data_IF_826886623296
#
_entry.id   IF_826886623296
#
_cell.length_a   1.000
_cell.length_b   1.000
_cell.length_c   1.000
_cell.angle_alpha   90.00
_cell.angle_beta   90.00
_cell.angle_gamma   90.00
#
_symmetry.space_group_name_H-M   'P 1'
#
loop_
_entity.id
_entity.type
_entity.pdbx_description
1 polymer ?
#
# COMPACT_ATOMS: atom_id res chain seq x y z
N UNK A 1 5.77 -1.50 20.04
CA UNK A 1 4.61 -1.10 20.01
C UNK A 1 3.56 -2.05 20.17
N UNK A 2 2.73 -2.00 21.34
CA UNK A 2 1.35 -3.01 21.65
C UNK A 2 0.24 -2.87 20.41
N UNK A 3 0.07 -3.43 19.86
CA UNK A 3 -1.42 -3.73 18.81
C UNK A 3 -2.04 -4.13 20.45
N UNK A 4 -3.22 -3.61 20.60
CA UNK A 4 -3.99 -4.02 22.17
C UNK A 4 -5.66 -4.87 21.05
N UNK A 5 -4.84 -6.02 20.92
CA UNK A 5 -6.50 -7.04 20.47
C UNK A 5 -7.61 -6.16 21.95
N UNK A 6 -8.80 -6.05 21.77
CA UNK A 6 -9.82 -5.63 22.38
C UNK A 6 -9.74 -6.74 23.31
N UNK A 7 -9.55 -7.37 24.56
CA UNK A 7 -10.20 -8.03 25.48
C UNK A 7 -11.89 -7.57 25.63
N UNK A 8 -12.76 -8.84 25.04
CA UNK A 8 -14.32 -8.15 25.72
C UNK A 8 -14.90 -9.44 26.17
N UNK A 9 -15.28 -9.05 27.33
CA UNK A 9 -15.82 -11.04 28.10
C UNK A 9 -16.55 -11.61 28.10
N UNK A 10 -17.06 -12.53 28.29
CA UNK A 10 -17.66 -13.90 28.71
C UNK A 10 -18.59 -13.62 29.22
N UNK A 11 -20.04 -14.16 28.83
CA UNK A 11 -21.27 -14.39 29.77
C UNK A 11 -21.94 -13.27 29.78
N UNK A 12 -23.42 -13.69 28.86
CA UNK A 12 -24.69 -14.35 29.91
C UNK A 12 -25.42 -14.78 29.43
N UNK A 13 -26.15 -15.67 29.63
CA UNK A 13 -27.13 -16.46 29.14
C UNK A 13 -28.53 -16.33 28.84
N UNK A 14 -29.31 -16.60 28.06
CA UNK A 14 -30.85 -16.09 27.81
C UNK A 14 -31.41 -16.65 26.17
N UNK A 15 -32.25 -17.76 26.28
CA UNK A 15 -32.82 -18.16 25.17
C UNK A 15 -32.56 -18.34 23.76
N UNK A 16 -32.42 -19.62 23.20
CA UNK A 16 -32.28 -19.77 22.00
C UNK A 16 -31.58 -19.31 20.69
N UNK A 17 -30.87 -19.82 20.44
CA UNK A 17 -29.38 -19.46 19.01
C UNK A 17 -28.72 -18.42 19.97
N UNK A 18 -27.07 -18.78 19.86
CA UNK A 18 -26.30 -17.87 20.14
C UNK A 18 -25.47 -17.58 18.69
N UNK A 19 -25.57 -15.96 17.92
CA UNK A 19 -25.10 -16.08 17.04
C UNK A 19 -23.73 -15.59 17.35
N UNK A 20 -22.70 -15.66 17.05
CA UNK A 20 -21.30 -15.29 17.00
C UNK A 20 -20.98 -14.47 15.21
N UNK A 21 -20.37 -13.18 15.85
CA UNK A 21 -19.76 -12.68 14.88
C UNK A 21 -18.33 -12.59 15.09
N UNK A 22 -17.49 -12.76 14.33
CA UNK A 22 -15.81 -12.56 14.61
C UNK A 22 -15.18 -12.08 12.87
N UNK A 23 -14.51 -11.91 12.90
CA UNK A 23 -13.09 -10.80 12.32
C UNK A 23 -12.27 -11.96 12.36
N UNK A 24 -11.49 -11.85 11.15
CA UNK A 24 -10.34 -12.42 10.87
C UNK A 24 -9.36 -11.73 9.98
N UNK A 25 -8.08 -11.25 9.76
CA UNK A 25 -7.38 -10.98 8.42
C UNK A 25 -7.40 -12.59 7.40
N UNK A 26 -7.94 -11.89 6.33
CA UNK A 26 -7.55 -12.71 5.27
C UNK A 26 -6.25 -13.57 4.93
N UNK A 27 -5.05 -12.60 5.38
CA UNK A 27 -3.40 -13.41 5.04
C UNK A 27 -3.16 -12.80 6.65
N UNK A 28 -2.69 -13.68 7.64
CA UNK A 28 -2.10 -13.33 8.91
C UNK A 28 -0.76 -12.91 8.93
N UNK A 29 -0.40 -13.83 7.71
CA UNK A 29 1.53 -13.69 7.19
C UNK A 29 1.71 -14.94 8.42
N UNK A 30 1.45 -15.32 8.86
CA UNK A 30 1.76 -16.80 9.92
C UNK A 30 1.42 -17.83 8.81
N UNK A 31 2.61 -18.74 8.12
CA UNK A 31 2.30 -19.68 7.30
C UNK A 31 2.47 -20.88 7.90
N UNK A 32 2.70 -20.98 9.41
CA UNK A 32 2.82 -22.19 10.27
C UNK A 32 1.32 -22.80 10.84
N UNK A 33 0.93 -21.48 11.75
CA UNK A 33 -0.45 -21.61 12.25
C UNK A 33 -1.91 -21.67 11.19
N UNK A 34 -1.60 -20.94 10.87
CA UNK A 34 -2.86 -20.23 9.68
C UNK A 34 -2.67 -20.41 8.10
N UNK A 35 -4.09 -20.70 7.78
CA UNK A 35 -4.34 -20.40 6.52
C UNK A 35 -4.72 -19.39 5.83
N UNK A 36 -3.82 -18.79 4.59
CA UNK A 36 -4.37 -17.69 4.03
C UNK A 36 -5.98 -18.03 2.89
N UNK A 37 -6.45 -17.32 3.35
CA UNK A 37 -8.11 -17.49 3.04
C UNK A 37 -8.27 -16.86 1.97
N UNK A 38 -7.33 -15.73 1.41
CA UNK A 38 -7.11 -15.97 -0.18
C UNK A 38 -6.93 -17.29 -1.23
N UNK A 39 -6.76 -18.03 -0.34
CA UNK A 39 -6.51 -19.29 -1.14
C UNK A 39 -7.61 -19.68 -1.78
N UNK A 40 -7.55 -20.89 -2.48
CA UNK A 40 -8.72 -22.02 -2.71
C UNK A 40 -8.90 -22.49 -1.41
N UNK A 41 -10.45 -22.82 -0.74
CA UNK A 41 -10.10 -23.73 0.09
C UNK A 41 -11.54 -24.22 0.15
N UNK A 42 -11.37 -25.27 1.19
CA UNK A 42 -12.58 -25.77 1.59
C UNK A 42 -13.26 -25.09 2.92
N UNK A 43 -14.29 -24.65 3.07
CA UNK A 43 -14.85 -24.55 4.48
C UNK A 43 -15.48 -25.76 5.23
N UNK A 44 -14.87 -26.06 6.09
CA UNK A 44 -15.34 -26.97 7.31
C UNK A 44 -16.09 -26.53 7.91
N UNK A 45 -17.71 -27.07 8.36
CA UNK A 45 -18.07 -26.82 9.78
C UNK A 45 -18.60 -27.79 10.25
N UNK A 46 -18.21 -27.23 12.16
CA UNK A 46 -18.54 -28.57 13.03
C UNK A 46 -19.31 -28.01 14.01
N UNK A 47 -19.99 -29.07 14.30
CA UNK A 47 -20.47 -28.28 16.25
C UNK A 47 -19.59 -29.35 16.97
N UNK A 48 -19.60 -28.88 18.41
CA UNK A 48 -19.18 -29.86 19.67
C UNK A 48 -19.13 -28.56 20.93
N UNK A 49 -18.95 -28.99 21.71
CA UNK A 49 -18.73 -28.29 23.33
C UNK A 49 -17.39 -27.46 22.96
N UNK A 50 -17.30 -26.71 23.83
CA UNK A 50 -16.03 -25.70 23.89
C UNK A 50 -15.58 -26.88 24.71
N UNK A 51 -13.96 -27.17 25.02
CA UNK A 51 -13.14 -28.24 25.41
C UNK A 51 -12.67 -27.50 26.83
N UNK A 52 -13.27 -26.59 27.16
CA UNK A 52 -12.51 -24.82 28.06
C UNK A 52 -12.57 -23.87 27.64
N UNK A 53 -11.80 -23.06 28.32
CA UNK A 53 -12.16 -21.51 28.02
C UNK A 53 -11.00 -21.45 27.00
N UNK A 54 -9.75 -22.35 26.63
CA UNK A 54 -8.96 -21.96 25.61
C UNK A 54 -8.80 -22.79 24.59
N UNK A 55 -9.73 -23.68 24.10
CA UNK A 55 -9.65 -24.87 23.09
C UNK A 55 -11.08 -25.27 22.50
N UNK A 56 -11.53 -25.31 20.99
CA UNK A 56 -12.45 -26.14 20.44
C UNK A 56 -12.59 -27.21 20.98
N UNK A 57 -12.84 -28.23 21.23
CA UNK A 57 -13.06 -29.52 21.48
C UNK A 57 -12.98 -30.97 20.08
N UNK A 58 -12.45 -31.73 20.32
CA UNK A 58 -12.63 -32.57 19.02
C UNK A 58 -13.66 -33.20 18.91
N UNK A 59 -14.34 -33.01 17.65
CA UNK A 59 -15.67 -33.71 17.39
C UNK A 59 -15.47 -34.76 17.00
N UNK A 60 -16.16 -36.14 17.25
CA UNK A 60 -16.26 -37.64 17.07
C UNK A 60 -16.74 -37.97 15.59
N UNK A 61 -17.64 -37.23 14.47
CA UNK A 61 -18.01 -37.12 13.22
C UNK A 61 -16.80 -36.46 12.28
N UNK A 62 -16.97 -37.32 11.35
CA UNK A 62 -16.19 -36.23 10.02
C UNK A 62 -17.42 -35.43 9.74
N UNK A 63 -16.44 -34.04 9.48
CA UNK A 63 -17.80 -32.70 9.54
C UNK A 63 -18.08 -32.90 7.54
N UNK A 64 -19.15 -32.16 7.47
CA UNK A 64 -19.52 -32.06 5.64
C UNK A 64 -18.62 -30.68 5.69
N UNK A 65 -18.52 -31.34 4.35
CA UNK A 65 -17.46 -30.17 3.63
C UNK A 65 -17.93 -29.28 2.39
N UNK A 66 -17.76 -28.11 1.88
CA UNK A 66 -18.51 -27.42 0.71
C UNK A 66 -17.66 -28.35 -0.69
N UNK A 67 -18.93 -28.33 -1.68
CA UNK A 67 -18.88 -29.37 -2.43
C UNK A 67 -17.96 -28.94 -4.12
N UNK A 68 -17.52 -27.26 -3.49
CA UNK A 68 -16.62 -26.47 -4.21
C UNK A 68 -15.92 -25.56 -3.45
N UNK A 69 -14.40 -25.41 -4.09
CA UNK A 69 -13.44 -24.71 -3.02
C UNK A 69 -14.25 -23.27 -3.15
N UNK A 70 -13.80 -22.67 -1.97
CA UNK A 70 -13.80 -21.15 -1.93
C UNK A 70 -12.85 -20.24 -1.82
N UNK A 71 -12.87 -18.80 -2.25
CA UNK A 71 -11.85 -18.04 -2.22
C UNK A 71 -12.56 -16.79 -1.14
N UNK A 72 -12.03 -16.29 0.21
CA UNK A 72 -12.46 -15.16 0.58
C UNK A 72 -12.00 -14.39 0.11
N UNK A 73 -12.22 -13.31 -1.18
CA UNK A 73 -11.97 -11.76 -1.78
C UNK A 73 -12.34 -11.07 -0.81
N UNK A 74 -11.28 -9.83 -0.42
CA UNK A 74 -12.11 -8.56 -0.14
C UNK A 74 -12.67 -7.93 -1.15
N UNK A 75 -13.98 -7.76 -1.45
CA UNK A 75 -14.16 -6.94 -2.36
C UNK A 75 -13.86 -5.68 -1.83
N UNK A 76 -13.41 -4.95 -0.68
CA UNK A 76 -12.99 -3.75 -0.47
C UNK A 76 -11.02 -3.45 -0.31
N UNK A 77 -10.59 -4.30 -1.26
CA UNK A 77 -9.27 -4.45 -1.21
C UNK A 77 -8.86 -3.29 -2.59
N UNK A 78 -8.56 -1.96 -2.82
CA UNK A 78 -7.99 -1.81 -3.47
C UNK A 78 -7.18 -2.41 -4.35
N UNK A 79 -7.95 -2.99 -5.86
CA UNK A 79 -7.38 -3.64 -6.53
C UNK A 79 -5.73 -3.00 -7.51
N UNK A 80 -5.06 -3.27 -6.89
CA UNK A 80 -3.69 -2.91 -7.98
C UNK A 80 -4.04 -2.94 -9.62
N UNK A 81 -3.73 -1.64 -9.90
CA UNK A 81 -3.59 -2.36 -11.56
C UNK A 81 -2.44 -3.48 -11.83
N UNK A 82 -2.27 -4.30 -12.54
CA UNK A 82 -1.27 -5.37 -12.78
C UNK A 82 -0.75 -5.06 -13.98
N UNK A 83 -1.13 -3.98 -14.91
CA UNK A 83 -0.43 -3.52 -15.88
C UNK A 83 0.17 -2.24 -15.40
N UNK A 84 1.23 -1.72 -15.81
CA UNK A 84 2.23 -0.07 -15.87
C UNK A 84 2.82 0.13 -17.13
N UNK A 85 2.85 1.36 -17.23
CA UNK A 85 3.03 2.15 -18.10
C UNK A 85 4.84 1.75 -18.20
N UNK A 86 5.33 1.45 -19.42
CA UNK A 86 6.43 1.07 -19.35
C UNK A 86 7.40 2.27 -19.39
N UNK A 87 8.42 1.55 -18.39
CA UNK A 87 9.36 3.00 -18.51
C UNK A 87 10.48 3.85 -19.66
N UNK A 88 9.72 4.89 -19.67
CA UNK A 88 10.14 5.97 -20.58
C UNK A 88 8.99 6.23 -21.82
N UNK A 89 8.05 5.42 -21.45
CA UNK A 89 6.86 5.87 -22.44
C UNK A 89 5.67 6.78 -21.69
N UNK A 90 6.14 7.63 -20.80
CA UNK A 90 4.81 8.34 -19.58
C UNK A 90 4.84 9.30 -20.57
N UNK A 91 3.84 10.02 -20.10
CA UNK A 91 2.81 11.31 -21.01
C UNK A 91 3.69 12.48 -20.84
N UNK A 92 4.54 12.07 -19.35
CA UNK A 92 5.12 13.48 -19.03
C UNK A 92 6.65 12.62 -18.26
N UNK A 93 7.84 13.05 -18.89
CA UNK A 93 8.85 12.34 -18.62
C UNK A 93 9.98 14.06 -18.22
N UNK A 94 10.87 13.91 -17.36
CA UNK A 94 11.91 14.84 -16.92
C UNK A 94 12.86 14.00 -16.35
N UNK A 95 14.52 14.33 -16.81
CA UNK A 95 15.77 14.21 -15.90
C UNK A 95 16.52 14.82 -15.95
N UNK A 96 16.77 15.21 -14.70
CA UNK A 96 18.30 15.97 -14.11
C UNK A 96 19.55 15.37 -14.26
N UNK A 97 20.59 15.81 -15.34
CA UNK A 97 20.32 17.33 -16.11
C UNK A 97 19.51 17.09 -17.30
N UNK A 98 19.13 18.29 -17.67
CA UNK A 98 18.04 18.56 -18.93
C UNK A 98 18.48 17.28 -20.05
N UNK A 99 18.03 16.62 -20.44
CA UNK A 99 18.54 15.73 -21.75
C UNK A 99 19.04 14.77 -21.37
N UNK A 100 19.84 14.61 -19.94
CA UNK A 100 20.44 13.63 -19.77
C UNK A 100 19.43 11.76 -20.39
N UNK A 101 20.83 10.95 -20.39
CA UNK A 101 20.20 9.53 -20.56
C UNK A 101 19.72 8.54 -19.49
N UNK A 102 18.36 8.00 -19.64
CA UNK A 102 17.81 7.74 -18.06
C UNK A 102 18.66 7.31 -17.68
N UNK A 103 19.49 6.18 -17.63
CA UNK A 103 20.71 5.82 -16.82
C UNK A 103 21.79 6.12 -16.20
N UNK A 104 21.87 7.83 -17.03
CA UNK A 104 22.78 8.70 -16.69
C UNK A 104 22.25 9.63 -15.75
N UNK A 105 20.95 9.46 -15.63
CA UNK A 105 20.64 10.81 -15.03
C UNK A 105 20.57 10.68 -13.50
N UNK A 106 20.68 11.75 -13.05
CA UNK A 106 20.65 11.87 -11.48
C UNK A 106 19.53 12.02 -10.84
N UNK A 107 18.44 12.24 -11.57
CA UNK A 107 17.01 12.26 -10.88
C UNK A 107 15.93 11.87 -12.94
N UNK A 108 15.32 10.93 -12.46
CA UNK A 108 14.86 10.66 -13.55
C UNK A 108 12.85 10.36 -13.33
N UNK A 109 12.24 11.29 -13.83
CA UNK A 109 10.66 10.56 -13.26
C UNK A 109 9.72 10.48 -14.61
N UNK A 110 9.05 10.04 -14.53
CA UNK A 110 8.05 9.25 -15.46
C UNK A 110 6.10 9.10 -14.44
N UNK A 111 5.57 9.71 -15.58
CA UNK A 111 3.87 10.18 -14.88
C UNK A 111 3.71 10.11 -15.98
N UNK A 112 2.40 8.75 -16.18
CA UNK A 112 0.92 8.77 -16.81
C UNK A 112 -0.21 8.35 -16.09
N UNK A 113 -1.14 8.80 -16.56
CA UNK A 113 -2.81 7.74 -16.39
C UNK A 113 -2.43 6.68 -16.46
N UNK A 114 -2.54 5.32 -15.74
CA UNK A 114 -2.46 3.73 -15.78
C UNK A 114 -2.98 3.61 -16.63
N UNK A 115 -2.37 2.60 -17.95
CA UNK A 115 -3.20 1.51 -19.11
C UNK A 115 -4.24 0.95 -19.29
N UNK A 116 -4.47 0.38 -17.46
CA UNK A 116 -5.44 -0.50 -17.56
C UNK A 116 -6.35 0.27 -16.55
N UNK A 117 -6.23 1.06 -15.62
CA UNK A 117 -7.21 1.61 -15.20
C UNK A 117 -6.84 3.20 -14.53
N UNK A 118 -7.57 4.27 -15.76
CA UNK A 118 -6.93 5.45 -15.72
C UNK A 118 -7.37 6.35 -14.20
N UNK A 119 -8.12 5.41 -13.17
CA UNK A 119 -7.91 6.43 -11.89
C UNK A 119 -7.11 6.06 -11.50
N UNK A 120 -6.01 5.56 -11.70
CA UNK A 120 -4.30 5.63 -11.16
C UNK A 120 -3.80 6.81 -12.15
N UNK A 121 -2.76 7.31 -11.08
CA UNK A 121 -1.62 7.76 -12.00
C UNK A 121 -0.01 6.76 -11.56
N UNK A 122 0.01 5.86 -12.96
CA UNK A 122 1.86 5.57 -12.93
C UNK A 122 3.09 6.23 -12.47
N UNK A 123 3.27 6.20 -11.71
CA UNK A 123 4.93 7.31 -11.03
C UNK A 123 5.86 6.27 -11.31
N UNK A 124 7.16 6.62 -11.89
CA UNK A 124 8.73 6.04 -12.15
C UNK A 124 9.38 6.81 -11.60
N UNK A 125 10.12 6.64 -10.66
CA UNK A 125 10.97 7.46 -10.40
C UNK A 125 12.77 6.49 -10.07
N UNK A 126 13.54 7.26 -11.02
CA UNK A 126 14.82 7.05 -10.68
C UNK A 126 16.17 7.34 -10.36
N UNK A 127 17.03 7.65 -9.63
CA UNK A 127 18.03 8.62 -9.64
C UNK A 127 19.21 7.86 -8.52
N UNK A 128 20.72 8.97 -8.27
CA UNK A 128 21.23 8.46 -7.77
C UNK A 128 21.33 8.90 -6.38
N UNK A 129 20.96 8.60 -5.07
CA UNK A 129 20.54 8.96 -3.85
C UNK A 129 20.95 7.95 -2.56
N UNK A 130 21.19 8.82 -1.42
CA UNK A 130 21.52 7.51 -0.61
C UNK A 130 20.44 7.30 0.33
N UNK A 131 19.68 8.27 0.30
CA UNK A 131 18.46 8.04 1.35
C UNK A 131 16.95 8.02 0.49
N UNK A 132 16.34 8.77 -0.13
CA UNK A 132 15.42 8.84 -0.91
C UNK A 132 15.70 10.06 -2.00
N UNK A 133 14.42 9.40 -3.41
CA UNK A 133 14.21 10.03 -4.45
C UNK A 133 12.29 10.30 -3.97
N UNK A 134 12.01 11.85 -4.17
CA UNK A 134 10.45 12.13 -4.39
C UNK A 134 10.28 13.14 -5.45
N UNK A 135 8.77 13.30 -5.91
CA UNK A 135 7.70 14.29 -6.63
C UNK A 135 7.14 14.90 -5.27
N UNK A 136 6.75 16.06 -5.70
CA UNK A 136 5.59 16.59 -5.29
C UNK A 136 5.06 17.61 -5.81
N UNK A 137 3.60 17.45 -5.36
CA UNK A 137 2.60 18.03 -6.70
C UNK A 137 1.73 19.40 -5.31
N UNK A 138 2.68 20.86 -6.16
CA UNK A 138 2.28 21.82 -5.63
C UNK A 138 1.34 22.98 -6.32
N UNK A 139 0.16 23.51 -5.45
CA UNK A 139 -0.07 25.03 -6.35
C UNK A 139 0.74 25.84 -6.57
N UNK A 140 2.37 26.11 -5.76
CA UNK A 140 2.63 27.27 -6.34
C UNK A 140 4.23 26.61 -6.57
N UNK A 141 5.01 27.74 -6.34
CA UNK A 141 6.53 27.29 -6.98
C UNK A 141 7.09 27.20 -5.15
N UNK A 142 6.46 26.96 -4.33
CA UNK A 142 6.58 26.49 -2.58
C UNK A 142 7.27 25.44 -2.43
N UNK A 143 7.79 25.38 -0.73
CA UNK A 143 7.74 24.22 -0.85
C UNK A 143 7.35 23.67 0.51
N UNK A 144 5.93 23.76 0.95
CA UNK A 144 5.01 23.68 1.52
C UNK A 144 3.17 23.94 0.90
N UNK A 145 2.45 22.77 1.91
CA UNK A 145 1.43 22.32 1.49
C UNK A 145 1.27 21.13 -0.30
N UNK A 146 2.15 20.19 0.50
CA UNK A 146 2.47 19.68 -0.93
C UNK A 146 2.25 18.34 -0.76
N UNK A 147 1.40 17.52 -1.56
CA UNK A 147 1.58 16.45 -1.31
C UNK A 147 2.62 16.00 -2.55
N UNK A 148 3.05 14.96 -1.57
CA UNK A 148 4.34 14.35 -1.79
C UNK A 148 4.51 12.64 -2.09
N UNK A 149 4.55 12.33 -3.13
CA UNK A 149 5.32 10.73 -3.84
C UNK A 149 6.82 10.46 -3.42
N UNK A 150 7.13 9.05 -3.07
CA UNK A 150 8.52 9.16 -3.01
C UNK A 150 8.43 7.57 -2.46
N UNK A 151 10.34 7.37 -2.33
CA UNK A 151 10.56 5.99 -2.42
C UNK A 151 11.91 6.45 -0.98
N UNK A 152 12.04 5.25 -0.53
CA UNK A 152 13.19 5.86 0.64
C UNK A 152 14.01 4.45 1.08
N UNK A 153 14.67 4.62 1.55
CA UNK A 153 16.31 3.30 1.41
C UNK A 153 16.31 3.23 2.91
N UNK A 154 15.69 2.05 3.65
CA UNK A 154 16.51 1.53 5.25
C UNK A 154 17.15 0.52 4.98
N UNK A 155 18.12 0.22 5.32
CA UNK A 155 19.56 -0.99 5.54
C UNK A 155 18.98 -1.57 3.97
N UNK A 156 19.28 -1.08 2.83
CA UNK A 156 19.07 -0.93 1.77
C UNK A 156 17.82 -1.69 0.72
N UNK A 157 16.73 -1.87 2.04
CA UNK A 157 15.23 -1.76 1.54
C UNK A 157 14.82 -0.67 1.04
N UNK A 158 13.99 -0.63 -0.26
CA UNK A 158 13.33 0.32 -0.57
C UNK A 158 12.02 0.84 -0.38
N UNK A 159 11.34 1.32 0.14
CA UNK A 159 10.11 1.56 0.37
C UNK A 159 9.16 2.88 -0.39
N UNK A 160 8.43 2.59 -0.82
CA UNK A 160 7.57 3.60 -1.63
C UNK A 160 6.82 4.39 -0.16
N UNK A 161 6.06 5.48 -0.13
CA UNK A 161 6.34 6.45 0.34
C UNK A 161 5.32 7.34 -0.01
N UNK A 162 3.93 8.20 0.88
CA UNK A 162 3.36 8.48 1.17
C UNK A 162 3.29 9.42 1.41
N UNK A 163 3.39 10.41 1.43
CA UNK A 163 3.99 12.03 2.13
C UNK A 163 3.74 13.31 2.08
N UNK A 164 3.92 14.83 2.59
CA UNK A 164 3.28 15.65 2.55
C UNK A 164 4.06 16.66 3.43
N UNK A 165 4.35 18.05 2.31
CA UNK A 165 5.28 18.90 3.25
C UNK A 165 4.26 19.93 3.80
N UNK A 166 4.21 19.95 5.19
CA UNK A 166 3.80 21.15 6.26
C UNK A 166 4.16 22.70 5.93
N UNK A 167 2.92 23.38 5.69
CA UNK A 167 3.29 24.68 6.11
C UNK A 167 3.79 25.48 7.73
N UNK A 168 5.04 26.44 7.55
CA UNK A 168 5.41 27.19 6.86
C UNK A 168 6.50 26.23 6.01
N UNK A 169 6.84 26.50 4.86
CA UNK A 169 8.32 26.13 4.08
C UNK A 169 9.23 25.98 4.98
N UNK A 170 10.09 24.50 4.77
CA UNK A 170 11.10 24.52 5.21
C UNK A 170 11.03 23.27 6.71
N UNK A 171 9.50 23.37 7.16
CA UNK A 171 9.27 22.40 8.46
C UNK A 171 9.57 20.99 7.40
N UNK A 172 10.26 19.87 8.29
CA UNK A 172 9.56 18.44 7.97
C UNK A 172 8.86 17.95 7.31
N UNK A 173 9.09 17.24 6.11
CA UNK A 173 8.11 16.37 5.67
C UNK A 173 7.49 14.95 6.50
N UNK A 174 6.32 15.06 6.42
CA UNK A 174 5.22 14.25 6.93
C UNK A 174 5.14 12.40 6.44
N UNK A 175 5.19 11.56 6.91
CA UNK A 175 4.37 10.45 6.41
C UNK A 175 2.81 10.95 6.47
N UNK A 176 2.14 10.00 5.32
CA UNK A 176 0.73 10.07 5.68
C UNK A 176 0.22 8.92 6.29
N UNK A 177 -0.67 9.05 7.57
CA UNK A 177 -1.07 7.74 8.51
C UNK A 177 -1.34 6.48 7.55
N UNK A 178 -1.86 6.82 6.37
CA UNK A 178 -3.06 5.49 5.64
C UNK A 178 -2.09 4.79 4.68
N UNK A 179 -1.48 5.52 4.49
CA UNK A 179 -0.26 5.32 2.85
C UNK A 179 -1.58 4.64 1.77
N UNK A 180 -2.53 5.20 1.82
CA UNK A 180 -4.49 4.65 1.22
C UNK A 180 -3.99 4.91 -0.37
N UNK A 181 -4.46 4.45 -1.31
CA UNK A 181 -4.37 4.89 -2.74
C UNK A 181 -2.93 4.66 -3.54
N UNK A 182 -1.72 3.72 -2.27
CA UNK A 182 -0.70 3.13 -3.25
C UNK A 182 -0.63 1.51 -3.90
N UNK A 183 -0.16 1.69 -4.85
CA UNK A 183 0.20 -0.41 -5.85
C UNK A 183 1.69 -0.07 -5.76
N UNK A 184 2.40 -0.47 -5.32
CA UNK A 184 3.88 -0.72 -5.58
C UNK A 184 4.41 -2.07 -6.23
N UNK A 185 4.33 -1.70 -7.31
CA UNK A 185 5.23 -2.94 -8.67
C UNK A 185 6.51 -3.12 -8.38
N UNK A 186 7.19 -2.62 -8.38
CA UNK A 186 8.59 -2.90 -8.46
C UNK A 186 9.71 -1.76 -7.55
N UNK A 187 10.80 -1.74 -6.87
CA UNK A 187 11.39 -1.06 -6.01
C UNK A 187 13.07 -2.07 -6.31
N UNK A 188 13.96 -1.17 -6.26
CA UNK A 188 15.62 -1.68 -6.25
C UNK A 188 16.58 -0.73 -5.78
N UNK A 189 17.40 -0.70 -4.83
CA UNK A 189 18.50 0.31 -4.64
C UNK A 189 19.92 -0.83 -5.13
N UNK A 190 20.42 -0.30 -6.05
CA UNK A 190 21.40 -0.86 -6.77
C UNK A 190 23.19 -0.20 -6.71
N UNK A 191 23.84 -0.06 -6.68
CA UNK A 191 24.97 0.85 -6.95
C UNK A 191 24.59 2.47 -7.02
N UNK A 192 24.02 2.66 -5.49
CA UNK A 192 23.21 3.65 -4.92
C UNK A 192 22.83 4.55 -5.58
N UNK A 193 21.88 3.89 -6.85
CA UNK A 193 20.77 4.10 -7.34
C UNK A 193 19.24 3.67 -7.02
N UNK A 194 18.53 4.57 -6.74
CA UNK A 194 17.15 4.15 -6.12
C UNK A 194 16.33 4.18 -7.44
N UNK A 195 15.66 3.03 -7.53
CA UNK A 195 14.42 2.66 -8.76
C UNK A 195 13.37 2.37 -7.84
N UNK A 196 11.82 3.01 -8.30
CA UNK A 196 10.64 2.51 -7.89
C UNK A 196 9.71 2.86 -8.85
N UNK A 197 8.80 1.66 -9.32
CA UNK A 197 7.67 1.63 -9.80
C UNK A 197 6.60 1.59 -8.93
N UNK A 198 5.07 2.47 -9.13
CA UNK A 198 4.30 2.65 -8.43
C UNK A 198 3.11 3.34 -9.01
N UNK A 199 2.01 2.45 -8.63
CA UNK A 199 1.04 3.76 -8.96
C UNK A 199 0.04 4.47 -8.19
N UNK A 200 -0.52 5.23 -8.08
CA UNK A 200 -1.20 6.27 -6.82
C UNK A 200 -2.82 6.66 -7.39
N UNK A 201 -3.94 6.49 -6.74
CA UNK A 201 -5.36 6.64 -6.81
C UNK A 201 -5.40 8.66 -6.99
N UNK A 202 -5.68 8.65 -8.72
CA UNK A 202 -5.58 10.08 -8.90
C UNK A 202 -6.98 10.88 -8.07
N UNK A 203 -7.94 10.20 -7.25
CA UNK A 203 -8.94 10.85 -6.25
C UNK A 203 -8.68 11.18 -5.48
N UNK A 204 -8.27 11.67 -4.62
CA UNK A 204 -8.29 12.34 -2.96
C UNK A 204 -8.86 11.00 -2.13
N UNK A 205 -8.17 10.35 -1.74
CA UNK A 205 -7.91 9.46 -0.57
C UNK A 205 -8.34 9.55 0.94
N UNK A 206 -7.03 10.67 1.25
CA UNK A 206 -7.55 11.44 2.14
C UNK A 206 -7.60 13.20 2.68
N UNK A 207 -8.40 13.44 2.95
CA UNK A 207 -9.13 14.97 2.54
C UNK A 207 -8.22 15.64 3.58
N UNK A 208 -6.90 16.74 3.02
CA UNK A 208 -6.25 17.79 3.51
C UNK A 208 -4.61 17.24 3.57
N UNK A 209 -4.10 16.16 3.20
CA UNK A 209 -2.93 15.69 2.96
C UNK A 209 -3.03 15.06 1.52
N UNK A 210 -3.99 14.76 0.63
CA UNK A 210 -3.85 14.23 -0.53
C UNK A 210 -4.39 15.30 -1.61
N UNK A 211 -3.73 15.29 -2.56
CA UNK A 211 -4.32 16.28 -3.66
C UNK A 211 -4.96 15.49 -4.85
N UNK A 212 -6.21 16.06 -5.37
CA UNK A 212 -6.34 15.57 -6.93
C UNK A 212 -5.47 15.85 -7.63
N UNK A 213 -4.75 14.46 -8.54
CA UNK A 213 -4.14 14.56 -9.68
C UNK A 213 -4.58 14.83 -10.49
N UNK A 214 -5.81 15.15 -10.89
CA UNK A 214 -6.44 15.84 -12.09
C UNK A 214 -6.29 17.26 -12.10
N UNK A 215 -5.47 18.34 -11.86
CA UNK A 215 -5.39 19.15 -11.53
C UNK A 215 -4.23 19.81 -11.88
N UNK A 216 -3.86 20.80 -12.39
CA UNK A 216 -3.09 21.17 -12.69
C UNK A 216 -1.91 21.79 -11.54
N UNK A 217 -0.87 21.03 -11.31
CA UNK A 217 0.11 21.56 -10.35
C UNK A 217 1.39 21.64 -10.83
N UNK A 218 2.42 22.56 -9.72
CA UNK A 218 4.29 22.57 -10.11
C UNK A 218 4.52 21.19 -9.76
N UNK A 219 5.42 20.32 -10.44
CA UNK A 219 5.96 19.73 -9.68
C UNK A 219 7.86 20.01 -9.06
N UNK A 220 7.99 19.33 -8.09
CA UNK A 220 8.54 19.57 -7.25
C UNK A 220 9.48 18.06 -7.14
N UNK A 221 11.40 18.50 -7.51
CA UNK A 221 11.44 17.24 -7.56
C UNK A 221 12.60 17.46 -6.47
N UNK A 222 12.87 16.42 -5.64
CA UNK A 222 13.67 16.11 -4.36
C UNK A 222 14.99 14.77 -4.45
N UNK A 223 15.86 14.76 -4.19
CA UNK A 223 16.37 13.39 -3.76
C UNK A 223 17.38 14.20 -2.46
N UNK A 224 18.21 12.80 -2.02
CA UNK A 224 18.80 12.83 -0.76
C UNK A 224 20.28 12.32 -1.71
N UNK A 225 21.44 13.83 -1.88
CA UNK A 225 22.04 13.68 -2.40
C UNK A 225 23.17 12.14 -1.41
N UNK A 226 23.94 12.02 -2.02
CA UNK A 226 24.88 10.75 -0.98
C UNK A 226 25.94 11.27 -0.93
#
# INVERSE_FOLDING_TARGET
YACIPELIFATLFVYNFSIYRFSRLINTGDADNDLNLGASLFQLYGTSDFGGVSSLAQHSQTPEVTTQAIVVTDNNTMICPVQTTAVGSHNLVFGMPEGCERSTCEYYVGLSPNPSDPTYLDVYLEGNAAGWIAIGFSLNTQMENDDVLGCRVNSDNVTVVDTWNPSPRQEANVLDATQDGLCVQSTSFTNSRITCSFSRTIVVTDVGQDYNLDSSYYLLFGRRAA
#
